data_IF_220117147356
#
_entry.id   IF_220117147356
#
_cell.length_a   1.000
_cell.length_b   1.000
_cell.length_c   1.000
_cell.angle_alpha   90.00
_cell.angle_beta   90.00
_cell.angle_gamma   90.00
#
_symmetry.space_group_name_H-M   'P 1'
#
loop_
_entity.id
_entity.type
_entity.pdbx_description
1 polymer ?
#
# COMPACT_ATOMS: atom_id res chain seq x y z
N UNK A 1 -44.61 -65.50 6.14
CA UNK A 1 -43.95 -64.41 5.25
C UNK A 1 -43.37 -63.51 6.65
N UNK A 2 -42.13 -63.66 6.75
CA UNK A 2 -41.30 -62.58 7.55
C UNK A 2 -40.74 -61.52 6.63
N UNK A 3 -40.82 -60.05 7.04
CA UNK A 3 -40.61 -58.71 6.82
C UNK A 3 -39.28 -58.85 7.66
N UNK A 4 -38.66 -58.52 7.02
CA UNK A 4 -36.95 -58.10 6.65
C UNK A 4 -36.74 -56.73 7.11
N UNK A 5 -36.14 -56.03 8.31
CA UNK A 5 -35.88 -54.55 8.43
C UNK A 5 -34.73 -53.97 7.55
N UNK A 6 -35.19 -52.97 6.83
CA UNK A 6 -34.33 -51.99 6.25
C UNK A 6 -33.42 -51.39 7.33
N UNK A 7 -31.53 -51.93 7.19
CA UNK A 7 -30.86 -51.01 7.84
C UNK A 7 -30.45 -50.44 7.24
N UNK A 8 -31.04 -48.53 7.80
CA UNK A 8 -30.23 -46.87 7.28
C UNK A 8 -29.39 -46.95 7.75
N UNK A 9 -28.08 -46.63 6.72
CA UNK A 9 -27.45 -46.07 6.82
C UNK A 9 -27.20 -44.87 7.12
N UNK A 10 -27.10 -44.57 8.63
CA UNK A 10 -26.64 -42.53 9.26
C UNK A 10 -25.39 -42.65 8.67
N UNK A 11 -25.22 -42.33 7.29
CA UNK A 11 -23.98 -40.75 6.83
C UNK A 11 -23.79 -40.01 7.79
N UNK A 12 -23.62 -39.99 9.29
CA UNK A 12 -23.00 -38.58 9.58
C UNK A 12 -22.25 -37.74 8.90
N UNK A 13 -22.47 -36.94 7.93
CA UNK A 13 -21.64 -36.03 7.96
C UNK A 13 -20.64 -35.17 8.91
N UNK A 14 -19.44 -35.72 9.12
CA UNK A 14 -18.38 -35.51 9.74
C UNK A 14 -18.13 -34.02 9.30
N UNK A 15 -18.52 -32.89 9.35
CA UNK A 15 -17.80 -31.71 9.64
C UNK A 15 -16.50 -31.14 10.29
N UNK A 16 -15.25 -31.65 9.70
CA UNK A 16 -14.84 -31.01 10.16
C UNK A 16 -14.48 -29.21 10.77
N UNK A 17 -14.54 -29.61 12.28
CA UNK A 17 -14.23 -28.15 12.07
C UNK A 17 -14.46 -26.93 10.88
N UNK A 18 -14.62 -26.29 10.74
CA UNK A 18 -14.21 -24.58 10.17
C UNK A 18 -12.66 -24.60 10.51
N UNK A 19 -11.94 -24.53 9.22
CA UNK A 19 -10.45 -23.89 9.64
C UNK A 19 -10.18 -22.23 9.76
N UNK A 20 -9.51 -22.21 10.66
CA UNK A 20 -9.78 -20.45 11.04
C UNK A 20 -9.76 -19.80 9.77
N UNK A 21 -10.43 -18.89 9.63
CA UNK A 21 -10.68 -17.95 8.38
C UNK A 21 -8.67 -16.91 8.57
N UNK A 22 -8.17 -17.00 7.80
CA UNK A 22 -7.01 -15.63 7.62
C UNK A 22 -7.61 -15.10 7.81
N UNK A 23 -6.92 -14.04 8.56
CA UNK A 23 -6.89 -12.26 8.79
C UNK A 23 -5.86 -11.77 8.08
N UNK A 24 -6.75 -10.61 7.30
CA UNK A 24 -5.93 -9.46 6.68
C UNK A 24 -5.92 -8.30 6.54
N UNK A 25 -4.96 -7.83 7.29
CA UNK A 25 -4.75 -6.58 7.06
C UNK A 25 -4.50 -5.39 6.05
N UNK A 26 -5.48 -5.52 5.46
CA UNK A 26 -5.57 -4.44 4.17
C UNK A 26 -5.86 -2.81 4.32
N UNK A 27 -5.01 -1.92 3.91
CA UNK A 27 -4.90 -0.57 3.71
C UNK A 27 -6.14 0.33 3.45
N UNK A 28 -6.40 0.79 4.03
CA UNK A 28 -7.99 1.77 4.09
C UNK A 28 -7.87 2.84 3.14
N UNK A 29 -6.95 2.76 2.01
CA UNK A 29 -7.10 4.01 0.96
C UNK A 29 -7.77 3.01 -0.14
N UNK A 30 -7.81 4.94 -1.56
CA UNK A 30 -8.30 4.28 -2.45
C UNK A 30 -7.24 3.06 -3.41
N UNK A 31 -5.91 3.14 -3.14
CA UNK A 31 -5.17 2.63 -4.01
C UNK A 31 -5.31 1.42 -3.71
N UNK A 32 -5.42 0.31 -2.86
CA UNK A 32 -5.75 -0.69 -2.66
C UNK A 32 -6.66 -1.53 -3.26
N UNK A 33 -7.98 -0.53 -3.99
CA UNK A 33 -9.12 -0.83 -4.54
C UNK A 33 -9.02 -1.97 -5.01
N UNK A 34 -8.47 -1.91 -6.47
CA UNK A 34 -8.90 -3.26 -7.78
C UNK A 34 -7.78 -4.37 -6.49
N UNK A 35 -6.80 -4.43 -5.87
CA UNK A 35 -6.23 -5.66 -5.34
C UNK A 35 -7.37 -6.31 -4.38
N UNK A 36 -8.40 -5.77 -4.17
CA UNK A 36 -9.67 -5.93 -3.05
C UNK A 36 -10.71 -6.70 -3.51
N UNK A 37 -11.02 -6.23 -4.84
CA UNK A 37 -12.35 -6.47 -5.59
C UNK A 37 -12.96 -7.56 -5.65
N UNK A 38 -12.16 -9.11 -5.69
CA UNK A 38 -13.17 -10.82 -5.90
C UNK A 38 -13.56 -10.44 -3.47
N UNK A 39 -12.61 -9.72 -3.05
CA UNK A 39 -12.65 -9.89 -1.81
C UNK A 39 -14.13 -9.15 -1.29
N UNK A 40 -14.51 -7.91 -1.93
CA UNK A 40 -15.42 -6.97 -1.82
C UNK A 40 -16.96 -7.09 -2.87
N UNK A 41 -16.56 -7.68 -3.60
CA UNK A 41 -17.51 -7.66 -4.95
C UNK A 41 -18.17 -9.30 -5.52
N UNK A 42 -19.22 -9.43 -5.70
CA UNK A 42 -19.95 -10.53 -6.43
C UNK A 42 -19.13 -10.82 -7.26
N UNK A 43 -18.88 -12.42 -7.93
CA UNK A 43 -19.58 -13.23 -7.20
C UNK A 43 -18.48 -14.29 -6.63
N UNK A 44 -17.21 -13.61 -5.82
CA UNK A 44 -16.00 -14.43 -5.46
C UNK A 44 -15.94 -13.95 -3.65
N UNK A 45 -17.21 -12.40 -3.20
CA UNK A 45 -17.25 -12.33 -2.14
C UNK A 45 -17.13 -13.17 -0.68
N UNK A 46 -18.82 -13.71 -1.01
CA UNK A 46 -19.00 -14.79 -0.41
C UNK A 46 -18.10 -16.23 -0.10
N UNK A 47 -17.74 -16.44 -0.99
CA UNK A 47 -16.73 -17.47 -0.93
C UNK A 47 -15.50 -17.11 -0.51
N UNK A 48 -14.60 -16.28 -0.68
CA UNK A 48 -13.75 -15.78 -0.36
C UNK A 48 -13.87 -15.47 1.47
N UNK A 49 -14.80 -15.03 1.91
CA UNK A 49 -15.51 -14.70 2.99
C UNK A 49 -15.55 -16.07 4.40
N UNK A 50 -15.11 -17.25 3.50
CA UNK A 50 -15.80 -18.45 4.47
C UNK A 50 -13.73 -18.53 4.54
N UNK A 51 -13.26 -18.12 3.30
CA UNK A 51 -11.40 -18.37 3.85
C UNK A 51 -10.80 -17.26 4.34
N UNK A 52 -11.31 -15.98 4.50
CA UNK A 52 -10.33 -14.93 4.73
C UNK A 52 -11.44 -13.74 5.65
N UNK A 53 -10.96 -13.17 6.53
CA UNK A 53 -11.30 -12.32 7.44
C UNK A 53 -10.45 -10.72 7.08
N UNK A 54 -11.14 -9.42 6.50
CA UNK A 54 -10.46 -8.58 6.21
C UNK A 54 -10.61 -7.16 7.65
N UNK A 55 -9.82 -7.06 7.81
CA UNK A 55 -9.96 -5.77 8.53
C UNK A 55 -8.96 -4.71 8.14
N UNK A 56 -9.61 -3.29 7.58
CA UNK A 56 -9.58 -1.93 6.55
C UNK A 56 -8.80 -1.24 7.78
N UNK A 57 -7.10 -0.43 7.74
CA UNK A 57 -6.16 -0.19 8.82
C UNK A 57 -5.48 1.10 7.73
N UNK A 58 -4.71 1.76 8.44
CA UNK A 58 -3.57 2.64 8.11
C UNK A 58 -2.18 1.63 7.51
N UNK A 59 -1.73 2.12 6.48
CA UNK A 59 -0.47 1.19 5.99
C UNK A 59 0.36 0.84 7.25
N UNK A 60 0.49 1.49 8.15
CA UNK A 60 1.67 1.27 9.21
C UNK A 60 1.45 0.31 10.13
N UNK A 61 -0.47 0.78 10.21
CA UNK A 61 -1.27 -0.39 10.96
C UNK A 61 -1.21 -1.78 10.60
N UNK A 62 -1.23 -2.17 9.73
CA UNK A 62 -1.35 -3.35 8.61
C UNK A 62 0.44 -4.01 8.97
N UNK A 63 1.49 -3.44 8.82
CA UNK A 63 2.80 -3.82 9.04
C UNK A 63 2.89 -4.06 11.03
N UNK A 64 2.50 -3.38 11.45
CA UNK A 64 2.59 -3.91 13.08
C UNK A 64 1.34 -5.09 13.60
N UNK A 65 0.32 -4.89 12.65
CA UNK A 65 -0.51 -5.95 12.84
C UNK A 65 0.19 -7.44 12.27
N UNK A 66 0.27 -7.38 11.67
CA UNK A 66 1.65 -8.63 10.74
C UNK A 66 2.69 -9.04 11.46
N UNK A 67 3.37 -8.35 11.94
CA UNK A 67 4.59 -8.90 12.48
C UNK A 67 3.94 -9.05 14.30
N UNK A 68 2.85 -8.30 14.82
CA UNK A 68 2.49 -9.25 16.16
C UNK A 68 1.72 -10.41 15.94
N UNK A 69 1.27 -11.21 14.84
CA UNK A 69 0.52 -11.92 14.48
C UNK A 69 -1.01 -11.65 14.62
N UNK A 70 -1.35 -10.52 15.53
CA UNK A 70 -2.79 -10.49 14.70
C UNK A 70 -3.22 -9.84 13.89
N UNK A 71 -2.16 -10.31 12.35
CA UNK A 71 -2.80 -10.32 10.99
C UNK A 71 -2.13 -11.96 10.43
N UNK A 72 -2.42 -12.75 9.59
CA UNK A 72 -1.70 -13.75 8.92
C UNK A 72 -1.28 -13.11 7.52
N UNK A 73 -2.09 -11.79 6.96
CA UNK A 73 -1.56 -11.36 5.73
C UNK A 73 -1.49 -9.86 6.18
N UNK A 74 -1.08 -9.43 5.61
CA UNK A 74 -1.06 -7.81 5.05
C UNK A 74 -0.63 -7.05 3.74
N UNK A 75 -1.19 -6.07 3.69
CA UNK A 75 -0.58 -5.02 2.85
C UNK A 75 0.34 -4.14 3.10
N UNK A 76 1.58 -4.14 3.09
CA UNK A 76 2.70 -4.23 3.83
C UNK A 76 3.89 -2.63 3.37
N UNK A 77 3.82 -1.58 3.66
CA UNK A 77 5.11 -0.89 3.21
C UNK A 77 6.64 -1.03 3.50
N UNK A 78 6.84 -1.33 2.04
CA UNK A 78 7.88 -2.13 2.18
C UNK A 78 9.14 -1.70 2.92
N UNK A 79 9.24 -0.66 3.38
CA UNK A 79 10.57 -0.10 4.34
C UNK A 79 10.33 -1.29 6.10
N UNK A 80 8.83 -1.54 6.11
CA UNK A 80 8.44 -2.55 7.14
C UNK A 80 9.59 -3.66 7.37
N UNK A 81 9.27 -4.16 6.08
CA UNK A 81 10.22 -5.43 5.67
C UNK A 81 11.65 -5.52 6.44
N UNK A 82 12.69 -4.61 6.42
CA UNK A 82 13.76 -4.17 6.80
C UNK A 82 13.49 -4.13 8.20
N UNK A 83 12.78 -3.98 8.76
CA UNK A 83 12.54 -4.30 10.46
C UNK A 83 11.90 -5.01 10.94
N UNK A 84 11.29 -6.26 9.92
CA UNK A 84 10.64 -7.01 10.24
C UNK A 84 10.93 -8.22 9.33
N UNK A 85 12.07 -8.77 9.15
CA UNK A 85 12.76 -9.34 7.79
C UNK A 85 12.31 -11.01 8.36
N UNK A 86 11.62 -11.46 8.98
CA UNK A 86 10.50 -12.84 8.86
C UNK A 86 9.50 -12.89 8.35
N UNK A 87 8.68 -11.48 7.91
CA UNK A 87 7.41 -11.15 6.86
C UNK A 87 8.33 -11.52 5.23
N UNK A 88 7.47 -12.59 4.54
CA UNK A 88 7.67 -12.74 3.55
C UNK A 88 6.86 -12.51 2.62
N UNK A 89 7.39 -11.98 1.24
CA UNK A 89 6.73 -11.09 0.20
C UNK A 89 5.73 -12.28 -0.51
N UNK A 90 4.31 -12.28 -0.93
CA UNK A 90 3.76 -12.89 -1.58
C UNK A 90 3.89 -12.32 -3.18
N UNK A 91 3.96 -12.92 -4.11
CA UNK A 91 4.34 -12.49 -5.46
C UNK A 91 3.07 -12.24 -5.94
N UNK A 92 3.40 -11.14 -7.32
CA UNK A 92 2.06 -10.91 -7.90
C UNK A 92 1.83 -9.88 -7.87
N UNK A 93 1.26 -9.47 -6.99
CA UNK A 93 0.55 -8.31 -6.43
C UNK A 93 1.66 -7.10 -5.52
N UNK A 94 1.66 -5.44 -6.38
CA UNK A 94 1.86 -4.52 -5.26
C UNK A 94 1.03 -2.89 -5.54
N UNK A 95 1.64 -2.30 -5.01
CA UNK A 95 1.75 -1.06 -5.42
C UNK A 95 2.61 -0.34 -5.23
N UNK A 96 3.35 0.29 -6.84
CA UNK A 96 4.21 0.70 -7.23
C UNK A 96 4.21 1.72 -8.46
N UNK A 97 4.21 2.64 -8.40
CA UNK A 97 4.01 3.34 -9.45
C UNK A 97 4.84 3.28 -10.40
N UNK A 98 4.91 3.50 -11.19
CA UNK A 98 6.07 3.91 -12.87
C UNK A 98 6.83 4.86 -13.05
N UNK A 99 5.29 6.20 -12.70
CA UNK A 99 5.41 7.59 -13.26
C UNK A 99 4.48 8.26 -11.91
N UNK A 100 4.57 9.77 -12.02
CA UNK A 100 3.81 10.23 -11.10
C UNK A 100 2.46 10.10 -10.38
N UNK A 101 2.72 9.22 -9.29
CA UNK A 101 1.61 8.70 -8.59
C UNK A 101 0.56 9.80 -7.91
N UNK A 102 0.84 11.19 -7.90
CA UNK A 102 -0.42 12.08 -7.04
C UNK A 102 -0.47 12.01 -5.18
N UNK A 103 -0.59 10.88 -5.54
CA UNK A 103 -0.33 10.45 -3.66
C UNK A 103 0.38 10.07 -3.04
N UNK A 104 1.75 10.84 -3.02
CA UNK A 104 2.96 10.62 -2.04
C UNK A 104 3.46 11.94 -2.66
N UNK A 105 3.36 13.04 -1.82
CA UNK A 105 3.48 14.50 -2.33
C UNK A 105 4.27 14.72 -0.92
N UNK A 106 5.45 15.33 -1.52
CA UNK A 106 6.06 16.53 -0.77
C UNK A 106 5.52 18.42 -1.50
N UNK A 107 4.92 18.75 -0.17
CA UNK A 107 4.53 19.96 -0.58
C UNK A 107 5.58 21.38 0.66
N UNK A 108 5.96 22.18 -0.09
CA UNK A 108 6.34 22.91 0.38
C UNK A 108 6.24 24.66 -0.37
N UNK A 109 6.38 25.28 0.49
CA UNK A 109 6.67 27.21 -0.13
C UNK A 109 7.56 27.00 -1.45
N UNK A 110 6.75 28.04 -2.57
CA UNK A 110 7.49 28.14 -3.51
C UNK A 110 8.55 28.75 -3.51
N UNK A 111 9.81 28.95 -4.42
CA UNK A 111 10.72 30.21 -3.79
C UNK A 111 11.77 29.30 -2.64
N UNK A 112 11.37 28.55 -1.88
CA UNK A 112 11.77 28.05 -0.85
C UNK A 112 12.75 26.86 -1.48
N UNK A 113 14.29 26.58 -1.79
CA UNK A 113 14.72 25.36 -2.20
C UNK A 113 14.96 24.32 -1.43
N UNK A 114 14.99 23.10 -0.90
CA UNK A 114 14.61 22.16 -0.78
C UNK A 114 16.07 21.42 0.42
N UNK A 115 17.15 22.34 0.20
CA UNK A 115 18.47 22.58 1.01
C UNK A 115 18.43 23.45 1.48
N UNK A 116 17.04 24.27 1.91
CA UNK A 116 17.07 24.90 2.93
C UNK A 116 15.89 24.84 4.05
N UNK A 117 15.05 23.75 3.49
CA UNK A 117 13.98 23.27 4.24
C UNK A 117 14.73 22.79 5.81
N UNK A 118 14.04 23.68 6.91
CA UNK A 118 14.55 23.77 8.08
C UNK A 118 13.31 22.79 8.86
N UNK A 119 12.64 21.89 8.69
CA UNK A 119 11.77 21.31 8.87
C UNK A 119 10.70 20.17 8.38
N UNK A 120 10.19 19.06 8.37
CA UNK A 120 9.20 18.64 7.66
C UNK A 120 8.29 17.98 8.46
N UNK A 121 7.07 18.30 8.45
CA UNK A 121 5.70 17.86 8.92
C UNK A 121 5.59 16.22 8.18
N UNK A 122 5.38 15.52 8.49
CA UNK A 122 5.51 13.90 8.11
C UNK A 122 4.52 13.27 8.58
N UNK A 123 2.71 12.73 7.85
CA UNK A 123 1.80 12.11 8.09
C UNK A 123 2.98 10.39 8.43
N UNK A 124 2.50 10.00 10.01
CA UNK A 124 2.84 9.06 10.47
C UNK A 124 2.57 7.70 9.29
N UNK A 125 1.65 7.91 8.61
CA UNK A 125 0.94 6.61 8.53
C UNK A 125 1.92 5.67 7.48
N UNK A 126 2.93 6.47 6.45
CA UNK A 126 3.70 5.32 5.80
C UNK A 126 5.10 5.26 6.27
N UNK A 127 5.67 4.63 6.89
CA UNK A 127 6.71 4.32 6.86
C UNK A 127 7.94 4.39 5.45
N UNK A 128 7.48 3.92 4.63
CA UNK A 128 8.19 3.59 3.72
C UNK A 128 8.33 4.95 2.68
N UNK A 129 7.16 5.99 2.49
CA UNK A 129 7.51 7.18 2.10
C UNK A 129 8.05 8.16 3.17
N UNK A 130 8.18 8.27 3.87
CA UNK A 130 9.68 8.91 5.13
C UNK A 130 10.70 8.30 4.79
N UNK A 131 10.94 6.92 4.49
CA UNK A 131 12.37 6.15 4.02
C UNK A 131 12.54 6.95 2.68
N UNK A 132 11.96 6.79 1.75
CA UNK A 132 12.12 7.39 0.25
C UNK A 132 12.19 9.16 0.38
N UNK A 133 11.90 9.65 1.53
CA UNK A 133 12.17 11.42 1.29
C UNK A 133 13.25 11.43 2.06
N UNK A 134 13.59 11.04 2.67
CA UNK A 134 14.99 11.10 3.63
C UNK A 134 16.17 10.62 2.70
N UNK A 135 15.84 9.75 1.81
CA UNK A 135 16.75 9.35 0.66
C UNK A 135 17.11 11.18 -0.09
N UNK A 136 15.60 11.12 -0.62
CA UNK A 136 15.62 12.10 -1.62
C UNK A 136 16.51 13.70 -1.05
N UNK A 137 16.01 13.73 0.88
CA UNK A 137 16.80 14.65 1.13
C UNK A 137 18.53 14.87 0.80
N UNK A 138 19.04 13.22 1.37
CA UNK A 138 20.25 13.50 0.81
C UNK A 138 20.70 13.88 -0.31
N UNK A 139 20.26 13.35 -1.45
CA UNK A 139 20.18 14.18 -3.12
C UNK A 139 20.12 15.70 -3.05
N UNK A 140 19.18 16.30 -2.36
CA UNK A 140 18.86 17.64 -1.98
C UNK A 140 20.20 18.10 -1.27
N UNK A 141 20.73 17.38 -0.98
CA UNK A 141 21.59 18.03 0.03
C UNK A 141 21.48 18.63 1.40
N UNK A 142 20.11 18.18 2.22
CA UNK A 142 19.50 18.31 3.30
C UNK A 142 19.28 17.11 4.22
N UNK A 143 20.30 16.23 4.29
CA UNK A 143 19.93 14.59 5.26
C UNK A 143 19.49 14.70 6.70
N UNK A 144 20.08 16.18 7.21
CA UNK A 144 19.38 16.25 8.53
C UNK A 144 18.38 16.88 9.10
N UNK A 145 17.41 17.19 7.74
CA UNK A 145 16.20 17.85 7.80
C UNK A 145 15.15 16.81 9.02
N UNK A 146 14.92 17.77 10.14
CA UNK A 146 13.70 16.73 11.09
C UNK A 146 12.60 16.73 10.62
N UNK A 147 11.87 15.52 10.85
CA UNK A 147 10.59 15.06 10.49
C UNK A 147 9.74 14.96 11.19
N UNK A 148 9.04 15.94 11.82
CA UNK A 148 8.07 16.24 12.68
C UNK A 148 6.57 15.30 12.57
N UNK A 149 6.52 14.34 13.20
CA UNK A 149 4.70 14.09 13.25
C UNK A 149 3.81 14.79 12.98
N UNK A 150 2.50 14.31 12.31
CA UNK A 150 1.68 15.26 12.31
C UNK A 150 0.43 14.49 11.54
N UNK A 151 -0.98 14.98 12.06
CA UNK A 151 -2.18 14.62 11.21
C UNK A 151 -1.62 15.28 9.87
N UNK A 152 -2.79 14.06 9.01
CA UNK A 152 -2.94 14.55 7.24
C UNK A 152 -3.93 16.25 7.16
N UNK A 153 -2.92 16.97 7.56
CA UNK A 153 -3.99 18.28 7.27
C UNK A 153 -2.97 19.38 6.74
N UNK A 154 -2.70 19.45 5.66
CA UNK A 154 -1.88 20.46 4.55
C UNK A 154 -1.72 21.85 5.30
N UNK A 155 -2.68 22.93 5.79
CA UNK A 155 -2.22 23.77 6.15
C UNK A 155 -1.91 23.45 7.22
N UNK A 156 -2.62 22.76 8.47
CA UNK A 156 -1.92 22.49 9.89
C UNK A 156 -0.09 22.29 10.02
N UNK A 157 0.02 21.52 8.86
CA UNK A 157 1.08 21.27 8.80
C UNK A 157 1.93 21.98 8.31
N UNK A 158 1.92 22.93 7.07
CA UNK A 158 3.06 23.75 6.74
C UNK A 158 2.30 24.94 7.49
N UNK A 159 2.04 25.01 8.92
CA UNK A 159 1.74 26.28 9.83
C UNK A 159 3.15 25.64 10.83
N UNK A 160 3.04 24.35 11.22
CA UNK A 160 3.87 24.04 12.19
C UNK A 160 5.85 23.87 11.41
N UNK A 161 5.34 23.39 9.84
CA UNK A 161 7.07 23.02 9.46
C UNK A 161 6.81 23.91 8.17
N UNK A 162 8.40 23.72 7.08
CA UNK A 162 8.85 24.28 6.25
C UNK A 162 7.94 23.39 5.06
N UNK A 163 7.62 22.30 5.00
CA UNK A 163 7.44 21.25 4.08
C UNK A 163 6.55 20.35 4.63
N UNK A 164 5.43 19.85 4.13
CA UNK A 164 4.49 18.77 4.70
C UNK A 164 4.45 17.16 3.57
N UNK A 165 4.58 16.48 4.03
CA UNK A 165 4.50 14.76 3.63
C UNK A 165 3.22 14.44 3.67
N UNK A 166 2.25 14.52 2.28
CA UNK A 166 0.99 13.84 2.49
C UNK A 166 1.12 12.20 1.98
N UNK A 167 0.31 11.43 2.30
CA UNK A 167 0.41 10.27 1.34
C UNK A 167 -1.35 9.52 1.66
N UNK A 168 -1.78 8.73 0.52
CA UNK A 168 -2.54 8.07 0.05
C UNK A 168 -3.74 9.39 -0.33
N UNK A 169 -4.92 8.90 0.32
CA UNK A 169 -6.50 9.63 -0.28
C UNK A 169 -5.87 11.50 0.08
N UNK A 170 -5.28 11.79 1.22
CA UNK A 170 -5.32 13.17 1.27
C UNK A 170 -4.29 13.80 0.74
N UNK A 171 -3.73 13.38 -0.10
CA UNK A 171 -2.39 14.03 -0.77
C UNK A 171 -3.22 14.07 -1.68
N UNK A 172 -4.16 12.99 -2.97
CA UNK A 172 -5.44 13.31 -3.95
C UNK A 172 -5.88 14.79 -3.51
N UNK A 173 -6.51 14.62 -2.82
CA UNK A 173 -7.10 15.65 -1.80
C UNK A 173 -6.71 17.32 -2.01
N UNK A 174 -5.79 16.79 -1.61
CA UNK A 174 -4.88 18.12 -1.74
C UNK A 174 -4.19 18.56 -2.98
N UNK A 175 -3.92 17.82 -4.12
CA UNK A 175 -3.90 17.98 -5.10
C UNK A 175 -5.14 18.46 -6.06
N UNK A 176 -6.59 18.15 -5.92
CA UNK A 176 -7.90 18.44 -6.16
C UNK A 176 -8.05 19.92 -5.61
N UNK A 177 -7.89 20.38 -4.53
CA UNK A 177 -8.12 21.14 -4.09
C UNK A 177 -7.09 22.41 -4.14
N UNK A 178 -6.16 22.38 -4.66
CA UNK A 178 -4.92 22.90 -4.80
C UNK A 178 -5.01 24.72 -5.57
N UNK A 179 -5.87 24.69 -6.41
CA UNK A 179 -6.59 25.81 -7.37
C UNK A 179 -7.38 26.60 -5.73
N UNK A 180 -8.12 25.81 -5.11
CA UNK A 180 -9.16 26.48 -4.68
C UNK A 180 -8.14 27.39 -3.35
N UNK A 181 -7.39 26.18 -3.18
CA UNK A 181 -6.34 26.94 -1.99
C UNK A 181 -5.41 28.22 -1.99
N UNK A 182 -4.99 27.74 -3.11
CA UNK A 182 -4.27 29.29 -3.78
C UNK A 182 -5.08 30.43 -3.81
N UNK A 183 -6.28 30.09 -4.66
CA UNK A 183 -7.04 31.36 -4.40
C UNK A 183 -7.77 32.26 -3.32
N UNK A 184 -7.70 30.74 -2.14
CA UNK A 184 -7.72 31.35 -0.31
C UNK A 184 -6.80 32.26 0.17
N UNK A 185 -5.33 31.61 -0.14
CA UNK A 185 -4.73 31.78 0.96
C UNK A 185 -3.66 33.04 0.14
N UNK A 186 -3.52 33.12 -1.09
CA UNK A 186 -2.16 33.41 -2.12
C UNK A 186 -1.42 33.08 -1.99
N UNK A 187 -0.78 31.81 -1.13
CA UNK A 187 0.33 31.67 -0.68
C UNK A 187 0.77 30.48 -1.95
N UNK A 188 1.68 30.60 -2.98
CA UNK A 188 2.38 29.92 -3.58
C UNK A 188 2.81 27.97 -3.03
N UNK A 189 2.59 27.11 -3.31
CA UNK A 189 3.07 25.85 -3.17
C UNK A 189 3.88 25.12 -4.55
N UNK A 190 4.22 24.35 -4.07
CA UNK A 190 5.06 23.22 -5.13
C UNK A 190 4.63 22.34 -4.12
N UNK A 191 3.93 21.06 -5.17
CA UNK A 191 3.49 20.07 -5.08
C UNK A 191 4.32 18.78 -5.72
N UNK A 192 5.50 18.43 -5.20
CA UNK A 192 6.60 17.53 -5.31
C UNK A 192 5.98 16.36 -5.60
N UNK A 193 6.10 15.54 -6.26
CA UNK A 193 5.75 13.90 -6.72
C UNK A 193 6.71 13.01 -6.30
N UNK A 194 6.93 12.36 -5.35
CA UNK A 194 8.37 11.45 -4.76
C UNK A 194 8.38 10.34 -5.34
N UNK A 195 7.40 9.81 -6.24
CA UNK A 195 7.83 8.45 -6.65
C UNK A 195 8.24 8.82 -8.05
N UNK A 196 7.79 10.61 -8.54
CA UNK A 196 8.35 11.13 -10.10
C UNK A 196 10.01 11.44 -9.64
N UNK A 197 10.26 12.17 -8.32
CA UNK A 197 11.47 12.43 -8.08
C UNK A 197 12.05 11.15 -8.13
N UNK A 198 12.34 10.26 -7.28
CA UNK A 198 12.64 8.90 -7.23
C UNK A 198 12.78 8.29 -8.77
N UNK A 199 12.07 8.31 -9.40
CA UNK A 199 12.26 7.72 -10.80
C UNK A 199 12.98 8.24 -11.81
N UNK A 200 13.39 10.06 -11.46
CA UNK A 200 14.18 10.80 -12.31
C UNK A 200 15.67 10.18 -11.56
N UNK A 201 16.09 10.40 -10.34
CA UNK A 201 17.30 10.08 -9.76
C UNK A 201 17.70 9.23 -10.02
N UNK A 202 16.91 7.42 -9.94
CA UNK A 202 17.58 6.16 -9.97
C UNK A 202 16.80 5.45 -11.27
N UNK A 203 15.71 5.89 -11.75
CA UNK A 203 15.61 5.33 -12.83
C UNK A 203 14.60 3.63 -12.39
N UNK A 204 14.10 3.52 -11.42
CA UNK A 204 13.43 2.53 -11.39
C UNK A 204 12.00 3.07 -10.49
N UNK A 205 11.35 1.59 -10.82
CA UNK A 205 9.92 2.17 -9.61
C UNK A 205 10.22 2.89 -8.51
N UNK A 206 9.32 3.66 -7.96
CA UNK A 206 8.96 3.58 -6.64
C UNK A 206 7.90 2.55 -5.80
N UNK A 207 8.35 2.31 -5.27
CA UNK A 207 7.53 0.47 -4.67
C UNK A 207 7.27 0.93 -3.62
N UNK A 208 5.61 1.40 -3.07
CA UNK A 208 5.20 1.33 -1.56
C UNK A 208 5.02 0.76 -0.86
N UNK A 209 3.75 -0.48 -1.19
CA UNK A 209 3.42 -1.68 -0.61
C UNK A 209 4.04 -2.82 -1.36
N UNK A 210 4.13 -4.11 -0.89
CA UNK A 210 3.65 -5.30 -1.32
C UNK A 210 3.39 -5.96 -0.32
N UNK A 211 2.25 -7.16 -0.70
CA UNK A 211 1.40 -8.09 0.48
C UNK A 211 2.68 -8.99 0.93
N UNK A 212 2.19 -9.32 2.01
CA UNK A 212 3.38 -10.54 2.92
C UNK A 212 2.68 -11.28 3.56
N UNK A 213 2.92 -12.32 4.15
CA UNK A 213 2.26 -13.39 5.01
C UNK A 213 3.53 -13.44 6.64
N UNK A 214 2.68 -13.63 7.38
CA UNK A 214 3.36 -13.30 8.77
C UNK A 214 4.12 -14.85 9.23
N UNK A 215 4.94 -14.81 10.50
CA UNK A 215 5.26 -15.81 10.48
C UNK A 215 4.48 -16.83 10.96
N UNK A 216 3.31 -16.34 11.91
CA UNK A 216 2.13 -17.20 12.50
C UNK A 216 1.39 -18.16 11.26
N UNK A 217 1.75 -17.86 9.84
CA UNK A 217 1.06 -18.34 8.92
C UNK A 217 2.01 -19.58 8.50
N UNK A 218 3.38 -20.23 9.52
CA UNK A 218 3.73 -21.38 9.18
C UNK A 218 3.60 -22.00 7.49
N UNK A 219 4.09 -21.45 6.73
CA UNK A 219 4.61 -21.60 5.27
C UNK A 219 3.22 -22.06 4.64
N UNK A 220 2.06 -21.09 5.08
CA UNK A 220 0.54 -21.03 4.73
C UNK A 220 1.03 -20.15 3.24
N UNK A 221 2.01 -20.22 2.12
CA UNK A 221 2.15 -19.34 0.80
C UNK A 221 1.68 -21.09 -0.14
N UNK A 222 0.33 -20.93 -0.16
CA UNK A 222 -0.51 -22.05 -1.25
C UNK A 222 -0.68 -21.09 -2.42
N UNK A 223 -0.45 -22.03 -3.72
CA UNK A 223 -0.33 -21.80 -4.83
C UNK A 223 -2.16 -20.87 -5.17
N UNK A 224 -3.14 -21.69 -4.32
CA UNK A 224 -4.66 -20.85 -3.79
C UNK A 224 -4.37 -19.29 -3.28
N UNK A 225 -3.74 -18.79 -2.20
CA UNK A 225 -3.00 -17.81 -1.86
C UNK A 225 -3.18 -17.12 -2.47
N UNK A 226 -2.28 -17.42 -3.24
CA UNK A 226 -1.52 -16.28 -4.56
C UNK A 226 -2.50 -16.08 -5.41
N UNK A 227 -3.11 -16.73 -6.03
CA UNK A 227 -4.11 -16.68 -6.91
C UNK A 227 -5.22 -16.22 -6.72
N UNK A 228 -6.08 -16.22 -5.42
CA UNK A 228 -6.97 -15.29 -5.07
C UNK A 228 -6.69 -13.94 -5.43
N UNK A 229 -5.80 -13.32 -4.67
CA UNK A 229 -5.08 -12.16 -4.90
C UNK A 229 -4.53 -11.68 -6.31
N UNK A 230 -3.79 -12.48 -6.69
CA UNK A 230 -4.01 -12.20 -8.46
C UNK A 230 -4.95 -12.24 -9.16
N UNK A 231 -5.89 -12.62 -9.13
CA UNK A 231 -7.37 -13.15 -9.58
C UNK A 231 -7.51 -11.99 -9.20
N UNK A 232 -7.94 -11.64 -7.89
CA UNK A 232 -8.85 -10.41 -7.39
C UNK A 232 -8.25 -8.75 -7.77
N UNK A 233 -6.63 -8.86 -8.10
CA UNK A 233 -6.16 -7.58 -8.60
C UNK A 233 -6.67 -7.50 -10.21
N UNK A 234 -6.44 -8.60 -10.88
CA UNK A 234 -7.38 -8.47 -12.26
C UNK A 234 -8.20 -8.05 -12.59
N UNK A 235 -9.69 -8.77 -12.29
CA UNK A 235 -10.63 -8.71 -11.76
C UNK A 235 -10.96 -7.19 -11.59
N UNK A 236 -9.98 -6.77 -10.47
CA UNK A 236 -10.83 -4.84 -9.89
C UNK A 236 -10.00 -4.22 -10.86
N UNK A 237 -9.08 -4.03 -11.95
CA UNK A 237 -8.27 -4.18 -12.72
C UNK A 237 -9.28 -4.05 -13.97
N UNK A 238 -10.26 -4.97 -14.45
CA UNK A 238 -11.34 -4.97 -15.54
C UNK A 238 -12.26 -3.94 -15.06
N UNK A 239 -12.35 -3.72 -13.70
CA UNK A 239 -14.10 -3.37 -13.27
C UNK A 239 -13.32 -1.82 -12.92
N UNK A 240 -12.26 -0.83 -13.77
CA UNK A 240 -12.25 -0.12 -12.74
C UNK A 240 -13.82 1.37 -12.79
N UNK A 241 -14.20 1.17 -13.85
CA UNK A 241 -15.44 1.82 -13.97
C UNK A 241 -16.10 1.70 -12.60
N UNK A 242 -16.52 0.44 -12.15
CA UNK A 242 -17.35 0.49 -11.37
C UNK A 242 -16.58 1.04 -9.84
N UNK A 243 -15.39 0.54 -9.65
CA UNK A 243 -14.47 1.39 -8.62
C UNK A 243 -14.74 2.81 -8.64
N UNK A 244 -14.38 3.57 -9.56
CA UNK A 244 -14.66 4.93 -10.06
C UNK A 244 -15.83 5.23 -9.42
N UNK A 245 -17.18 4.59 -10.11
CA UNK A 245 -18.21 5.08 -9.17
C UNK A 245 -18.71 5.25 -7.91
N UNK A 246 -18.13 3.87 -7.41
CA UNK A 246 -18.24 3.84 -5.41
C UNK A 246 -17.58 4.79 -5.28
N UNK A 247 -15.83 4.97 -5.68
CA UNK A 247 -15.27 5.97 -5.02
C UNK A 247 -15.56 7.49 -5.06
N UNK A 248 -16.17 7.54 -6.07
CA UNK A 248 -16.81 9.25 -6.17
C UNK A 248 -17.55 9.58 -5.02
N UNK A 249 -18.54 8.85 -4.61
CA UNK A 249 -19.16 8.68 -3.58
C UNK A 249 -18.29 8.93 -2.07
N UNK A 250 -17.46 8.34 -2.23
CA UNK A 250 -16.21 8.33 -0.82
C UNK A 250 -15.49 9.34 -0.74
N UNK A 251 -14.80 9.75 -1.61
CA UNK A 251 -13.83 10.44 -2.11
C UNK A 251 -14.22 12.15 -2.67
N UNK A 252 -14.07 13.58 -2.38
CA UNK A 252 -14.35 14.56 -3.10
C UNK A 252 -13.59 15.14 -3.99
N UNK A 253 -13.12 13.99 -4.36
CA UNK A 253 -12.51 14.02 -5.92
C UNK A 253 -12.91 13.75 -7.62
N UNK A 254 -12.80 14.39 -8.69
CA UNK A 254 -12.83 13.99 -10.10
C UNK A 254 -13.03 12.55 -10.29
N UNK A 255 -14.55 12.24 -10.95
CA UNK A 255 -14.27 10.47 -11.51
C UNK A 255 -12.96 10.33 -12.49
N UNK A 256 -12.31 11.27 -13.10
CA UNK A 256 -11.36 11.42 -14.09
C UNK A 256 -9.98 11.08 -13.40
N UNK A 257 -9.81 12.02 -12.53
CA UNK A 257 -8.84 11.68 -11.29
C UNK A 257 -8.58 10.37 -10.99
N UNK A 258 -10.06 9.75 -10.07
CA UNK A 258 -10.15 8.50 -10.02
C UNK A 258 -9.77 7.19 -10.73
N UNK A 259 -10.20 7.59 -12.23
CA UNK A 259 -9.50 6.73 -12.84
C UNK A 259 -8.32 6.74 -13.40
N UNK A 260 -7.96 8.13 -13.34
CA UNK A 260 -6.45 7.98 -14.19
C UNK A 260 -5.65 7.50 -12.68
N UNK A 261 -6.06 7.47 -11.60
CA UNK A 261 -4.94 7.19 -10.57
C UNK A 261 -5.18 6.13 -10.88
N UNK A 262 -6.61 4.83 -10.44
CA UNK A 262 -6.57 3.86 -10.36
C UNK A 262 -5.93 2.93 -11.70
N UNK A 263 -5.65 3.45 -12.84
CA UNK A 263 -5.75 2.64 -14.28
C UNK A 263 -4.06 2.90 -14.63
N UNK A 264 -3.27 4.39 -14.67
CA UNK A 264 -2.50 4.98 -15.22
C UNK A 264 -1.18 4.87 -14.11
N UNK A 265 -1.75 5.71 -13.06
CA UNK A 265 -0.63 6.40 -11.73
C UNK A 265 -0.05 5.34 -11.02
N UNK A 266 -0.82 4.19 -10.85
CA UNK A 266 -0.36 2.82 -9.99
C UNK A 266 -0.13 1.73 -10.96
N UNK A 267 0.72 1.11 -10.72
CA UNK A 267 1.18 -0.33 -11.31
C UNK A 267 0.73 -1.12 -9.93
N UNK A 268 0.12 -2.68 -10.56
CA UNK A 268 0.26 -3.30 -9.52
C UNK A 268 0.24 -4.49 -9.31
N UNK A 269 1.12 -5.06 -10.52
CA UNK A 269 2.04 -5.97 -10.46
C UNK A 269 3.51 -6.03 -9.72
N UNK A 270 3.91 -6.89 -9.49
CA UNK A 270 5.28 -7.32 -8.72
C UNK A 270 6.30 -7.65 -9.80
N UNK A 271 6.46 -7.00 -10.94
CA UNK A 271 7.51 -7.39 -12.34
C UNK A 271 8.86 -7.53 -11.43
N UNK A 272 9.83 -7.74 -12.27
CA UNK A 272 11.35 -7.56 -12.08
C UNK A 272 11.70 -6.38 -11.99
N UNK A 273 11.04 -4.84 -12.80
CA UNK A 273 11.55 -3.49 -12.41
C UNK A 273 11.19 -3.50 -11.28
N UNK A 274 9.77 -3.66 -10.55
CA UNK A 274 9.57 -3.59 -9.38
C UNK A 274 10.18 -4.53 -8.37
N UNK A 275 10.95 -5.03 -8.63
CA UNK A 275 11.66 -6.06 -7.57
C UNK A 275 12.92 -5.61 -7.29
N UNK A 276 13.59 -4.98 -8.71
CA UNK A 276 14.66 -3.88 -8.63
C UNK A 276 14.71 -2.56 -8.37
N UNK A 277 13.38 -2.02 -8.31
CA UNK A 277 13.13 -1.07 -7.37
C UNK A 277 13.19 -1.26 -5.95
N UNK A 278 12.76 -2.06 -5.44
CA UNK A 278 13.34 -2.81 -4.12
C UNK A 278 14.72 -2.95 -3.50
N UNK A 279 15.52 -3.31 -4.61
CA UNK A 279 16.70 -3.66 -4.30
C UNK A 279 17.53 -2.47 -4.37
N UNK A 280 17.11 -1.92 -5.00
CA UNK A 280 17.80 -0.51 -4.87
C UNK A 280 17.54 0.81 -3.92
N UNK A 281 15.86 0.47 -3.60
CA UNK A 281 15.81 1.35 -2.03
C UNK A 281 16.29 0.89 -1.13
N UNK A 282 16.33 -0.74 -0.87
CA UNK A 282 17.17 -1.16 0.67
C UNK A 282 18.78 -0.92 0.30
N UNK A 283 19.45 -1.53 -0.79
CA UNK A 283 20.74 -0.73 -0.60
C UNK A 283 20.93 0.35 -0.30
N UNK A 284 20.52 1.48 -1.14
CA UNK A 284 20.58 3.26 -0.76
C UNK A 284 20.04 3.08 0.62
N UNK A 285 18.96 2.80 1.11
CA UNK A 285 18.51 3.44 2.57
C UNK A 285 19.63 2.84 3.38
N UNK A 286 20.16 1.34 3.05
CA UNK A 286 21.14 1.45 4.35
C UNK A 286 22.45 2.02 3.72
N UNK A 287 22.99 1.92 2.58
CA UNK A 287 24.15 2.91 2.95
C UNK A 287 24.39 4.26 2.96
N UNK A 288 22.81 4.94 3.50
CA UNK A 288 22.61 6.44 3.59
C UNK A 288 22.17 6.08 5.09
N UNK A 289 22.09 4.87 5.98
CA UNK A 289 21.64 4.78 7.38
C UNK A 289 20.14 5.11 7.91
N UNK A 290 19.15 4.79 7.12
CA UNK A 290 17.87 5.09 6.72
C UNK A 290 17.31 4.45 7.38
N UNK A 291 17.42 2.97 6.97
CA UNK A 291 17.28 1.67 7.15
C UNK A 291 17.80 0.72 7.47
N UNK A 292 17.96 0.03 8.46
CA UNK A 292 18.84 -1.70 8.40
C UNK A 292 19.48 -2.25 7.00
N UNK A 293 20.21 -2.99 7.15
CA UNK A 293 20.49 -3.72 5.82
C UNK A 293 19.58 -5.00 5.40
N UNK A 294 19.11 -4.86 4.83
CA UNK A 294 17.95 -5.81 4.59
C UNK A 294 18.44 -6.88 3.00
N UNK A 295 17.83 -8.23 2.67
CA UNK A 295 18.06 -8.61 1.37
C UNK A 295 16.50 -9.66 1.62
N UNK A 296 15.81 -9.76 0.15
CA UNK A 296 14.89 -10.74 0.05
C UNK A 296 14.79 -11.46 -1.15
N UNK A 297 14.31 -12.84 -0.75
CA UNK A 297 13.71 -13.41 -1.61
C UNK A 297 12.28 -13.40 -2.16
N UNK A 298 11.71 -13.24 -3.48
CA UNK A 298 10.45 -13.70 -3.40
C UNK A 298 10.05 -15.36 -4.08
N UNK A 299 9.41 -15.83 -3.02
CA UNK A 299 9.56 -17.51 -3.25
C UNK A 299 8.56 -17.50 -4.73
N UNK A 300 9.47 -17.74 -5.55
CA UNK A 300 8.72 -18.48 -6.94
C UNK A 300 7.91 -19.85 -6.66
N UNK A 301 6.33 -19.74 -6.83
CA UNK A 301 5.75 -20.76 -6.52
C UNK A 301 6.12 -21.80 -8.23
N UNK A 302 6.87 -22.45 -7.87
CA UNK A 302 7.09 -23.57 -9.22
C UNK A 302 5.47 -24.28 -9.51
N UNK A 303 5.17 -23.82 -11.39
CA UNK A 303 4.61 -24.07 -11.88
C UNK A 303 3.62 -25.52 -11.38
#
# INVERSE_FOLDING_TARGET
MQCAPRLGILIERVSSPPHPRLRIAAINFLNPAPLMWDFEHPPLDALLAQRYQIDRMLPSECADRLASGHADIGLVPIAALAVNPSLRILPGCTIAPKQPVRSLLLVHRAGQPLSRVRSVAADTASRTTLAYTRILFHHWSNPQVPFLPAAADLDAMLDMADAAILIGDPALLALEEQANRFERTREPLVYLDLAEEWNRITGVPFVSAVWCTGTACGGLLTENIVRDFTLSRDHGLANIDTLVAEWSHRLPISEETIRAYLSTNIHYILDEECVEGMRVFFRTAASLGVLPEYSFTIDRLEP
#
